data_IF_182217182120
#
_entry.id   IF_182217182120
#
_cell.length_a   1.000
_cell.length_b   1.000
_cell.length_c   1.000
_cell.angle_alpha   90.00
_cell.angle_beta   90.00
_cell.angle_gamma   90.00
#
_symmetry.space_group_name_H-M   'P 1'
#
loop_
_entity.id
_entity.type
_entity.pdbx_description
1 polymer ?
#
# COMPACT_ATOMS: atom_id res chain seq x y z
N UNK A 1 -7.34 -7.78 28.69
CA UNK A 1 -6.22 -7.60 28.11
C UNK A 1 -6.44 -7.61 26.72
N UNK A 2 -5.86 -7.07 25.68
CA UNK A 2 -6.34 -7.29 24.00
C UNK A 2 -5.78 -8.15 23.73
N UNK A 3 -6.38 -9.29 22.59
CA UNK A 3 -5.89 -10.26 22.43
C UNK A 3 -5.30 -10.67 20.81
N UNK A 4 -4.54 -11.15 20.35
CA UNK A 4 -4.31 -10.57 18.72
C UNK A 4 -5.39 -10.90 17.89
N UNK A 5 -6.73 -11.46 18.34
CA UNK A 5 -7.81 -11.46 17.49
C UNK A 5 -8.72 -9.69 17.28
N UNK A 6 -8.27 -9.81 18.36
CA UNK A 6 -8.62 -7.91 19.25
C UNK A 6 -8.21 -7.08 18.11
N UNK A 7 -6.91 -6.79 17.82
CA UNK A 7 -5.64 -6.29 17.05
C UNK A 7 -6.31 -6.28 15.40
N UNK A 8 -6.29 -7.52 15.27
CA UNK A 8 -6.90 -7.82 13.39
C UNK A 8 -8.43 -7.31 13.48
N UNK A 9 -9.13 -7.63 14.22
CA UNK A 9 -10.66 -6.81 13.73
C UNK A 9 -10.84 -5.34 13.45
N UNK A 10 -10.10 -4.81 14.77
CA UNK A 10 -9.49 -3.13 15.01
C UNK A 10 -8.37 -2.75 13.68
N UNK A 11 -8.09 -3.74 12.96
CA UNK A 11 -7.38 -3.22 11.76
C UNK A 11 -8.11 -3.16 10.56
N UNK A 12 -8.94 -4.13 10.36
CA UNK A 12 -10.11 -4.74 9.68
C UNK A 12 -10.92 -3.04 9.57
N UNK A 13 -11.67 -3.07 11.02
CA UNK A 13 -12.61 -1.49 10.84
C UNK A 13 -11.06 -0.30 10.40
N UNK A 14 -10.16 -0.39 11.02
CA UNK A 14 -9.70 0.55 10.27
C UNK A 14 -9.55 0.76 8.61
N UNK A 15 -9.30 -0.25 8.14
CA UNK A 15 -9.25 -0.02 6.74
C UNK A 15 -10.51 -0.27 6.05
N UNK A 16 -11.30 -0.47 6.60
CA UNK A 16 -12.88 -0.16 5.73
C UNK A 16 -13.37 1.18 6.05
N UNK A 17 -13.53 1.61 7.58
CA UNK A 17 -13.85 2.95 8.18
C UNK A 17 -12.83 4.14 8.18
N UNK A 18 -11.75 3.87 8.94
CA UNK A 18 -10.77 4.85 9.21
C UNK A 18 -9.92 5.51 7.65
N UNK A 19 -9.77 5.03 7.26
CA UNK A 19 -9.31 4.87 5.79
C UNK A 19 -9.87 5.75 5.16
N UNK A 20 -11.47 5.54 4.77
CA UNK A 20 -11.78 6.16 3.62
C UNK A 20 -12.00 7.85 4.51
N UNK A 21 -12.38 7.65 5.56
CA UNK A 21 -12.72 9.02 6.69
C UNK A 21 -11.48 9.93 6.83
N UNK A 22 -10.67 9.10 6.07
CA UNK A 22 -9.01 10.27 6.68
C UNK A 22 -8.70 10.05 7.89
N UNK A 23 -9.14 9.08 8.97
CA UNK A 23 -9.01 9.07 10.41
C UNK A 23 -7.33 8.58 10.57
N UNK A 24 -6.32 9.01 11.22
CA UNK A 24 -4.93 8.27 11.54
C UNK A 24 -5.07 7.04 12.15
N UNK A 25 -4.69 6.15 12.02
CA UNK A 25 -4.57 4.93 13.09
C UNK A 25 -4.79 5.09 14.86
N UNK A 26 -3.44 5.97 14.64
CA UNK A 26 -3.61 6.17 16.46
C UNK A 26 -4.84 6.89 17.10
N UNK A 27 -5.23 8.06 16.07
CA UNK A 27 -6.96 8.52 16.17
C UNK A 27 -7.64 7.34 16.54
N UNK A 28 -7.35 6.72 15.47
CA UNK A 28 -8.55 5.58 15.29
C UNK A 28 -8.42 4.43 16.35
N UNK A 29 -7.14 3.91 17.07
CA UNK A 29 -7.27 3.00 18.10
C UNK A 29 -7.43 4.03 19.41
N UNK A 30 -7.53 4.89 19.62
CA UNK A 30 -7.71 6.03 21.15
C UNK A 30 -9.39 5.95 21.17
N UNK A 31 -10.15 6.28 19.56
CA UNK A 31 -11.66 6.28 19.40
C UNK A 31 -12.19 5.48 19.99
N UNK A 32 -11.31 4.04 19.55
CA UNK A 32 -11.76 2.61 20.00
C UNK A 32 -11.29 2.28 21.71
N UNK A 33 -10.68 3.02 22.58
CA UNK A 33 -10.58 2.51 23.40
C UNK A 33 -8.77 1.61 23.48
N UNK A 34 -8.36 1.60 22.39
CA UNK A 34 -6.90 0.89 22.81
C UNK A 34 -5.54 1.55 22.73
N UNK A 35 -4.92 0.87 23.64
CA UNK A 35 -3.40 1.70 24.00
C UNK A 35 -2.91 1.60 22.36
N UNK A 36 -2.29 2.96 21.88
CA UNK A 36 -1.73 2.68 20.51
C UNK A 36 -0.92 2.22 20.67
N UNK A 37 0.22 2.07 22.24
CA UNK A 37 1.72 1.78 22.21
C UNK A 37 1.61 -0.03 21.68
N UNK A 38 0.78 -0.71 21.71
CA UNK A 38 0.30 -2.12 21.89
C UNK A 38 0.21 -2.22 20.63
N UNK A 39 -0.37 -1.22 19.20
CA UNK A 39 -0.93 -1.87 17.91
C UNK A 39 0.79 -1.90 16.90
N UNK A 40 1.61 -0.65 17.15
CA UNK A 40 3.25 -1.35 16.38
C UNK A 40 3.52 -2.07 16.66
N UNK A 41 3.98 -3.24 17.53
CA UNK A 41 4.16 -4.34 18.29
C UNK A 41 3.39 -5.15 17.29
N UNK A 42 2.23 -5.19 17.59
CA UNK A 42 1.26 -5.95 16.94
C UNK A 42 1.65 -6.32 14.85
N UNK A 43 1.29 -5.05 14.65
CA UNK A 43 0.98 -4.49 13.48
C UNK A 43 2.68 -5.17 12.84
N UNK A 44 3.45 -4.96 13.31
CA UNK A 44 4.81 -5.75 12.93
C UNK A 44 5.35 -7.29 12.48
N UNK A 45 4.64 -7.74 13.89
CA UNK A 45 4.46 -9.25 13.99
C UNK A 45 3.58 -9.94 13.00
N UNK A 46 2.52 -9.22 13.05
CA UNK A 46 1.44 -9.52 11.67
C UNK A 46 2.06 -9.47 10.69
N UNK A 47 2.72 -8.25 10.02
CA UNK A 47 3.38 -8.27 8.61
C UNK A 47 4.58 -9.43 8.26
N UNK A 48 5.45 -9.69 9.89
CA UNK A 48 6.07 -11.16 9.52
C UNK A 48 5.50 -12.36 9.34
N UNK A 49 4.63 -12.18 9.56
CA UNK A 49 3.03 -13.81 9.47
C UNK A 49 2.78 -13.80 8.40
N UNK A 50 1.91 -12.94 7.96
CA UNK A 50 1.41 -12.95 6.77
C UNK A 50 2.39 -12.95 5.82
N UNK A 51 2.92 -13.94 4.95
CA UNK A 51 2.79 -14.25 3.63
C UNK A 51 2.45 -14.14 2.24
N UNK A 52 2.44 -12.93 2.08
CA UNK A 52 1.62 -12.62 1.15
C UNK A 52 0.94 -14.11 0.34
N UNK A 53 -0.10 -14.70 0.77
CA UNK A 53 -0.92 -16.10 -0.09
C UNK A 53 -1.65 -15.35 -1.49
N UNK A 54 -0.95 -15.14 -2.20
CA UNK A 54 -0.97 -14.76 -3.65
C UNK A 54 -2.07 -16.35 -3.88
N UNK A 55 -3.25 -16.20 -3.43
CA UNK A 55 -4.20 -17.08 -4.48
C UNK A 55 -3.88 -16.79 -5.47
N UNK A 56 -3.52 -17.74 -6.43
CA UNK A 56 -3.94 -18.18 -7.41
C UNK A 56 -5.50 -18.64 -7.88
N UNK A 57 -6.17 -17.68 -8.90
CA UNK A 57 -7.87 -18.32 -8.65
C UNK A 57 -8.93 -17.66 -8.70
N UNK A 58 -8.97 -16.10 -8.38
CA UNK A 58 -10.49 -15.45 -8.18
C UNK A 58 -10.01 -14.22 -9.25
N UNK A 59 -11.03 -14.17 -9.80
CA UNK A 59 -11.19 -12.83 -10.56
C UNK A 59 -11.52 -11.38 -9.82
N UNK A 60 -10.66 -10.34 -10.10
CA UNK A 60 -11.17 -9.11 -9.46
C UNK A 60 -12.34 -8.81 -9.81
N UNK A 61 -13.36 -8.37 -9.02
CA UNK A 61 -14.67 -7.71 -9.30
C UNK A 61 -14.31 -6.30 -10.45
N UNK A 62 -14.49 -6.75 -11.62
CA UNK A 62 -15.11 -5.08 -12.26
C UNK A 62 -16.13 -4.17 -11.22
N UNK A 63 -15.72 -3.50 -11.14
CA UNK A 63 -17.10 -2.29 -11.23
C UNK A 63 -16.88 -1.29 -12.17
N UNK A 64 -16.91 -1.87 -13.67
CA UNK A 64 -17.48 -0.73 -14.10
C UNK A 64 -18.79 -0.19 -13.58
N UNK A 65 -18.29 1.87 -14.08
CA UNK A 65 -19.58 1.70 -15.09
C UNK A 65 -18.68 3.12 -15.51
N UNK A 66 -19.74 3.62 -16.84
CA UNK A 66 -19.00 4.60 -17.77
C UNK A 66 -19.61 6.04 -17.98
N UNK A 67 -18.78 7.11 -18.58
CA UNK A 67 -19.22 8.04 -19.25
C UNK A 67 -18.86 9.22 -20.00
N UNK A 68 -18.33 9.43 -21.14
CA UNK A 68 -17.02 10.65 -21.48
C UNK A 68 -18.55 11.47 -22.35
N UNK A 69 -18.23 12.42 -22.96
CA UNK A 69 -17.24 13.65 -23.05
C UNK A 69 -17.06 15.30 -23.03
N UNK A 70 -15.87 15.55 -22.56
CA UNK A 70 -15.48 17.34 -22.82
C UNK A 70 -16.23 18.57 -22.59
N UNK A 71 -15.45 19.70 -22.68
CA UNK A 71 -14.31 20.23 -22.41
C UNK A 71 -13.76 21.74 -21.95
N UNK A 72 -12.85 21.62 -20.87
CA UNK A 72 -11.42 23.03 -21.10
C UNK A 72 -12.08 24.50 -20.65
N UNK A 73 -11.38 25.31 -19.78
CA UNK A 73 -10.25 25.18 -19.47
C UNK A 73 -10.54 26.42 -18.05
N UNK A 74 -9.12 25.68 -17.04
CA UNK A 74 -8.56 27.60 -16.14
C UNK A 74 -9.49 27.45 -14.94
N UNK A 75 -8.65 27.47 -14.17
CA UNK A 75 -8.10 28.09 -13.13
C UNK A 75 -7.24 27.73 -12.35
N UNK A 76 -6.25 28.49 -11.85
CA UNK A 76 -5.02 28.94 -11.09
C UNK A 76 -5.12 28.65 -9.63
N UNK A 77 -4.65 27.70 -8.98
CA UNK A 77 -4.22 27.94 -7.01
C UNK A 77 -3.20 27.13 -6.97
N UNK A 78 -2.06 27.81 -6.92
CA UNK A 78 -0.85 27.67 -6.19
C UNK A 78 -1.06 27.51 -4.65
N UNK A 79 -1.29 26.43 -4.14
CA UNK A 79 -1.03 26.24 -2.39
C UNK A 79 -0.14 24.71 -2.13
N UNK A 80 1.06 25.23 -1.81
CA UNK A 80 1.99 24.08 -1.41
C UNK A 80 1.22 22.56 -0.55
N UNK A 81 1.26 21.50 -1.44
CA UNK A 81 1.18 20.54 -1.16
C UNK A 81 2.69 20.01 0.35
N UNK A 82 1.75 20.75 1.46
CA UNK A 82 2.87 19.99 2.20
C UNK A 82 1.76 18.62 3.59
N UNK A 83 1.32 17.96 2.60
CA UNK A 83 0.85 16.94 3.19
C UNK A 83 2.30 16.07 2.75
N UNK A 84 2.55 15.23 3.86
CA UNK A 84 3.72 13.98 4.00
C UNK A 84 2.90 13.10 3.71
N UNK A 85 2.94 12.37 2.54
CA UNK A 85 1.76 11.12 2.54
C UNK A 85 2.15 10.39 3.11
N UNK A 86 1.18 9.04 3.17
CA UNK A 86 1.54 8.50 4.55
C UNK A 86 2.47 7.56 3.69
N UNK A 87 3.78 7.00 4.24
CA UNK A 87 4.76 6.50 4.15
C UNK A 87 4.73 6.14 2.83
N UNK A 88 5.07 6.24 1.81
CA UNK A 88 5.19 6.02 0.60
C UNK A 88 5.52 4.45 -0.11
N UNK A 89 4.73 3.39 -0.34
CA UNK A 89 5.00 1.95 -0.68
C UNK A 89 6.55 1.85 -1.54
N UNK A 90 7.37 1.63 -0.56
CA UNK A 90 8.88 1.02 -0.97
C UNK A 90 8.83 -0.07 -1.65
N UNK A 91 9.38 -0.65 -2.70
CA UNK A 91 9.62 -2.18 -3.37
C UNK A 91 10.96 -2.19 -3.52
N UNK A 92 11.23 -3.57 -3.03
CA UNK A 92 12.77 -4.58 -3.00
C UNK A 92 12.78 -5.61 -4.40
N UNK A 93 13.36 -5.35 -4.93
CA UNK A 93 13.68 -6.47 -6.02
C UNK A 93 14.90 -7.09 -5.86
N UNK A 94 14.94 -8.32 -6.54
CA UNK A 94 16.06 -9.55 -6.21
C UNK A 94 15.99 -10.25 -7.59
N UNK A 95 16.63 -10.04 -8.66
CA UNK A 95 16.34 -10.83 -9.79
C UNK A 95 17.58 -11.70 -10.34
N UNK A 96 17.45 -13.08 -10.04
CA UNK A 96 18.68 -13.88 -11.22
C UNK A 96 18.02 -13.96 -12.21
N UNK A 97 19.35 -14.54 -12.97
CA UNK A 97 19.03 -14.69 -14.27
C UNK A 97 19.48 -16.06 -14.80
N UNK A 98 19.58 -17.19 -15.36
CA UNK A 98 20.28 -17.95 -15.50
C UNK A 98 21.35 -18.60 -16.52
N UNK A 99 22.04 -16.83 -16.61
CA UNK A 99 23.11 -16.20 -17.42
C UNK A 99 24.00 -16.04 -16.43
N UNK A 100 23.89 -15.70 -14.97
CA UNK A 100 24.38 -14.96 -14.10
C UNK A 100 24.37 -14.04 -13.86
N UNK A 101 23.34 -13.56 -14.51
CA UNK A 101 23.13 -11.65 -14.39
C UNK A 101 22.59 -11.60 -12.93
N UNK A 102 22.97 -10.89 -11.70
CA UNK A 102 21.99 -10.79 -10.73
C UNK A 102 21.86 -9.40 -10.69
N UNK A 103 20.52 -8.73 -10.81
CA UNK A 103 19.95 -7.16 -10.08
C UNK A 103 19.33 -7.23 -8.66
N UNK A 104 19.91 -6.24 -8.02
CA UNK A 104 19.25 -5.98 -6.76
C UNK A 104 18.77 -4.31 -6.86
N UNK A 105 18.50 -4.34 -6.25
CA UNK A 105 17.30 -2.70 -6.35
C UNK A 105 16.30 -2.47 -5.04
N UNK A 106 16.80 -1.37 -4.11
CA UNK A 106 15.40 -1.15 -2.94
C UNK A 106 14.71 -0.11 -3.06
N UNK A 107 13.59 0.15 -2.31
CA UNK A 107 13.39 1.77 -2.08
C UNK A 107 12.69 2.00 -3.54
N UNK A 108 12.08 1.37 -4.35
CA UNK A 108 11.52 1.51 -5.69
C UNK A 108 10.09 1.72 -5.31
N UNK A 109 9.98 3.17 -6.28
CA UNK A 109 8.66 3.39 -6.49
C UNK A 109 7.75 2.37 -7.46
N UNK A 110 6.24 1.97 -7.81
CA UNK A 110 5.88 1.85 -8.84
C UNK A 110 6.14 1.82 -10.26
N UNK A 111 6.34 3.09 -10.70
CA UNK A 111 7.31 3.57 -11.76
C UNK A 111 8.40 3.53 -11.54
N UNK A 112 9.29 3.19 -10.91
CA UNK A 112 10.72 3.08 -11.00
C UNK A 112 10.30 1.29 -11.12
N UNK A 113 9.84 0.13 -10.41
CA UNK A 113 9.53 -0.87 -10.83
C UNK A 113 9.45 -1.11 -12.48
N UNK A 114 7.90 -0.48 -12.90
CA UNK A 114 8.05 -0.64 -14.60
C UNK A 114 9.15 -0.19 -14.98
N UNK A 115 9.93 0.70 -15.35
CA UNK A 115 11.20 1.22 -16.05
C UNK A 115 12.34 0.16 -15.50
N UNK A 116 12.74 -0.48 -14.36
CA UNK A 116 13.18 -1.40 -14.35
C UNK A 116 12.88 -2.52 -14.93
N UNK A 117 11.72 -2.81 -15.30
CA UNK A 117 11.08 -4.03 -16.19
C UNK A 117 10.91 -3.50 -17.66
N UNK A 118 10.79 -3.03 -18.16
CA UNK A 118 11.06 -2.18 -19.66
C UNK A 118 12.45 -2.26 -19.97
N UNK A 119 13.37 -1.91 -19.06
CA UNK A 119 14.58 -2.36 -19.13
C UNK A 119 15.50 -3.98 -19.51
N UNK A 120 15.10 -4.65 -18.44
CA UNK A 120 15.21 -6.21 -18.60
C UNK A 120 15.08 -6.49 -19.95
N UNK A 121 13.57 -6.22 -20.34
CA UNK A 121 13.12 -6.66 -21.92
C UNK A 121 14.86 -6.58 -22.86
N UNK A 122 15.30 -5.50 -22.48
CA UNK A 122 16.76 -5.11 -24.13
C UNK A 122 17.81 -6.42 -22.97
N UNK A 123 17.85 -7.21 -22.43
CA UNK A 123 18.28 -8.30 -21.60
C UNK A 123 17.88 -9.68 -22.49
N UNK A 124 16.93 -9.49 -22.49
CA UNK A 124 16.19 -11.05 -22.95
C UNK A 124 16.38 -11.16 -24.37
#
# INVERSE_FOLDING_TARGET
MYSYNDFERLFLRYKLEGIPAGVSIEKFCMSNQVFYNLFPKWYKDTRKKVILVQALGAPLPEAEMPESPSPIPEQKSESDPRFSSPTELRILVDIRMSNGVHISQKNLSYEGLKSLVEKLEVLC
#
